data_IF_783127960872
#
_entry.id   IF_783127960872
#
_cell.length_a   1.000
_cell.length_b   1.000
_cell.length_c   1.000
_cell.angle_alpha   90.00
_cell.angle_beta   90.00
_cell.angle_gamma   90.00
#
_symmetry.space_group_name_H-M   'P 1'
#
loop_
_entity.id
_entity.type
_entity.pdbx_description
1 polymer ?
#
# COMPACT_ATOMS: atom_id res chain seq x y z
N UNK A 1 -8.73 4.18 9.46
CA UNK A 1 -9.52 3.79 10.47
C UNK A 1 -8.74 3.32 11.84
N UNK A 2 -9.26 1.79 13.09
CA UNK A 2 -8.17 1.23 13.55
C UNK A 2 -7.18 0.34 13.23
N UNK A 3 -7.09 0.08 11.77
CA UNK A 3 -6.32 -0.97 11.10
C UNK A 3 -4.92 0.14 10.21
N UNK A 4 -5.33 1.60 10.16
CA UNK A 4 -4.53 2.17 9.65
C UNK A 4 -3.51 2.89 10.27
N UNK A 5 -2.55 2.65 9.53
CA UNK A 5 -0.84 3.26 10.19
C UNK A 5 -0.03 4.15 9.24
N UNK A 6 0.06 5.27 10.24
CA UNK A 6 1.21 6.01 8.82
C UNK A 6 2.65 5.90 9.81
N UNK A 7 3.70 6.15 9.06
CA UNK A 7 4.98 6.03 9.66
C UNK A 7 6.03 6.57 8.97
N UNK A 8 6.91 7.55 8.98
CA UNK A 8 7.70 8.40 8.38
C UNK A 8 9.42 7.69 8.93
N UNK A 9 9.86 7.23 7.76
CA UNK A 9 11.52 6.84 7.24
C UNK A 9 12.20 7.95 6.60
N UNK A 10 13.18 7.91 7.78
CA UNK A 10 14.46 8.56 7.18
C UNK A 10 15.51 8.19 6.23
N UNK A 11 15.48 6.79 6.89
CA UNK A 11 17.02 6.26 6.52
C UNK A 11 16.46 5.57 4.93
N UNK A 12 17.89 4.79 4.46
CA UNK A 12 17.87 5.02 2.69
C UNK A 12 17.46 3.10 3.02
N UNK A 13 17.73 2.77 3.86
CA UNK A 13 17.02 1.29 3.90
C UNK A 13 15.74 1.12 3.86
N UNK A 14 14.56 2.11 3.92
CA UNK A 14 13.35 1.65 3.70
C UNK A 14 12.70 0.49 3.60
N UNK A 15 13.29 0.50 2.08
CA UNK A 15 12.53 -0.40 1.17
C UNK A 15 12.72 -2.25 1.86
N UNK A 16 13.93 -2.05 2.36
CA UNK A 16 14.12 -3.33 3.49
C UNK A 16 13.45 -3.71 4.25
N UNK A 17 13.33 -2.48 5.53
CA UNK A 17 12.20 -2.49 6.38
C UNK A 17 10.69 -2.62 5.95
N UNK A 18 10.55 -2.28 4.65
CA UNK A 18 8.97 -2.35 4.35
C UNK A 18 8.78 -4.01 4.11
N UNK A 19 9.75 -4.60 3.65
CA UNK A 19 9.82 -6.22 3.40
C UNK A 19 10.08 -6.91 4.68
N UNK A 20 11.00 -6.59 5.43
CA UNK A 20 10.94 -7.34 6.80
C UNK A 20 9.26 -7.35 6.90
N UNK A 21 9.13 -6.34 7.35
CA UNK A 21 7.30 -5.95 7.84
C UNK A 21 6.65 -6.68 7.15
N UNK A 22 6.49 -6.77 6.29
CA UNK A 22 5.49 -7.45 5.08
C UNK A 22 5.66 -9.03 5.66
N UNK A 23 6.96 -9.83 5.46
CA UNK A 23 7.03 -10.87 5.85
C UNK A 23 6.26 -11.26 6.99
N UNK A 24 7.08 -10.48 8.17
CA UNK A 24 6.61 -10.93 9.71
C UNK A 24 5.60 -11.06 9.74
N UNK A 25 4.30 -9.51 9.30
CA UNK A 25 3.14 -9.66 9.54
C UNK A 25 2.40 -10.78 8.97
N UNK A 26 3.08 -11.45 7.55
CA UNK A 26 2.24 -12.71 6.69
C UNK A 26 2.73 -13.99 7.55
N UNK A 27 3.88 -13.72 8.36
CA UNK A 27 4.20 -15.35 8.70
C UNK A 27 3.24 -15.00 10.18
N UNK A 28 3.02 -13.98 11.01
CA UNK A 28 1.59 -13.70 11.98
C UNK A 28 0.76 -14.26 12.09
N UNK A 29 0.17 -14.00 10.65
CA UNK A 29 -1.35 -13.88 9.97
C UNK A 29 -1.21 -15.52 9.66
N UNK A 30 -0.25 -16.29 8.92
CA UNK A 30 -0.38 -17.59 9.00
C UNK A 30 -1.21 -18.85 10.17
N UNK A 31 -0.96 -18.10 11.39
CA UNK A 31 -1.32 -19.10 12.32
C UNK A 31 -2.64 -19.12 12.44
N UNK A 32 -3.38 -18.20 11.91
CA UNK A 32 -5.03 -18.27 11.97
C UNK A 32 -5.29 -19.05 10.19
N UNK A 33 -4.67 -19.27 9.99
CA UNK A 33 -5.72 -20.27 8.59
C UNK A 33 -4.78 -21.74 8.75
N UNK A 34 -5.49 -22.94 8.24
CA UNK A 34 -5.73 -24.19 7.81
C UNK A 34 -5.09 -24.31 6.68
N UNK A 35 -4.14 -25.54 6.58
CA UNK A 35 -2.95 -25.46 5.31
C UNK A 35 -4.23 -25.25 4.22
N UNK A 36 -5.17 -25.88 4.09
CA UNK A 36 -6.16 -25.86 2.53
C UNK A 36 -6.64 -24.29 2.49
N UNK A 37 -6.48 -23.79 3.58
CA UNK A 37 -6.79 -21.91 3.25
C UNK A 37 -5.53 -20.83 2.54
N UNK A 38 -4.22 -21.62 3.26
CA UNK A 38 -3.16 -21.27 2.62
C UNK A 38 -2.69 -21.80 1.56
N UNK A 39 -2.84 -22.56 1.16
CA UNK A 39 -2.33 -23.32 -0.33
C UNK A 39 -3.21 -22.86 -1.33
N UNK A 40 -4.79 -22.47 -0.85
CA UNK A 40 -5.36 -21.74 -1.72
C UNK A 40 -5.46 -20.43 -2.10
N UNK A 41 -4.72 -19.60 -0.83
CA UNK A 41 -4.41 -18.29 -0.66
C UNK A 41 -6.11 -17.40 -0.21
N UNK A 42 -7.10 -18.64 0.20
CA UNK A 42 -8.32 -17.78 0.28
C UNK A 42 -8.79 -18.84 1.85
N UNK A 43 -9.95 -18.12 2.28
CA UNK A 43 -11.16 -19.06 2.73
C UNK A 43 -12.54 -19.10 2.05
N UNK A 44 -13.12 -19.76 2.22
CA UNK A 44 -14.74 -20.15 1.97
C UNK A 44 -15.57 -19.77 3.49
N UNK A 45 -16.12 -18.69 3.25
CA UNK A 45 -17.66 -18.55 4.02
C UNK A 45 -18.59 -18.19 3.95
N UNK A 46 -19.76 -17.82 4.45
CA UNK A 46 -20.83 -17.29 4.25
C UNK A 46 -20.70 -15.88 4.36
N UNK A 47 -21.25 -15.33 3.38
CA UNK A 47 -21.50 -13.55 3.62
C UNK A 47 -22.35 -13.28 4.28
N UNK A 48 -22.97 -12.17 4.97
CA UNK A 48 -23.95 -10.80 5.11
C UNK A 48 -25.28 -11.93 4.95
N UNK A 49 -25.24 -12.05 3.67
CA UNK A 49 -26.75 -12.56 2.95
C UNK A 49 -27.04 -14.44 3.00
N UNK A 50 -25.70 -15.06 3.83
CA UNK A 50 -25.64 -16.29 3.55
C UNK A 50 -25.62 -16.81 2.48
N UNK A 51 -24.48 -16.23 1.47
CA UNK A 51 -24.48 -16.56 0.45
C UNK A 51 -22.56 -17.14 0.48
N UNK A 52 -21.83 -18.13 0.03
CA UNK A 52 -20.35 -18.75 0.33
C UNK A 52 -19.90 -17.99 -0.74
N UNK A 53 -19.07 -17.41 -0.74
CA UNK A 53 -18.12 -16.65 -1.16
C UNK A 53 -16.53 -16.97 -0.45
N UNK A 54 -15.65 -17.08 -1.91
CA UNK A 54 -14.08 -16.82 -1.55
C UNK A 54 -13.52 -15.35 -0.60
N UNK A 55 -12.89 -15.26 0.31
CA UNK A 55 -12.19 -14.03 1.19
C UNK A 55 -10.74 -14.46 1.06
N UNK A 56 -10.13 -13.59 0.86
CA UNK A 56 -8.34 -13.55 0.44
C UNK A 56 -7.95 -13.51 2.26
N UNK A 57 -6.80 -14.17 2.07
CA UNK A 57 -6.31 -14.67 3.23
C UNK A 57 -5.86 -12.64 3.74
N UNK A 58 -5.73 -12.50 5.15
CA UNK A 58 -4.97 -11.30 5.63
C UNK A 58 -4.10 -10.76 5.11
N UNK A 59 -3.87 -10.13 4.69
CA UNK A 59 -2.56 -9.22 4.02
C UNK A 59 -2.10 -8.21 4.51
N UNK A 60 -1.30 -7.26 4.54
CA UNK A 60 -0.85 -6.03 4.51
C UNK A 60 -0.53 -5.25 3.04
N UNK A 61 -1.23 -4.40 2.86
CA UNK A 61 -1.26 -3.19 1.64
C UNK A 61 -0.39 -2.23 2.15
N UNK A 62 1.14 -1.28 1.51
CA UNK A 62 1.37 -0.19 2.08
C UNK A 62 1.62 1.30 0.79
N UNK A 63 0.89 2.21 1.05
CA UNK A 63 1.22 2.90 0.11
C UNK A 63 2.76 3.66 0.38
N UNK A 64 3.24 4.28 -0.19
CA UNK A 64 4.87 5.00 0.38
C UNK A 64 4.93 5.92 -1.07
N UNK A 65 4.88 7.59 -0.11
CA UNK A 65 5.49 8.57 -0.71
C UNK A 65 6.89 8.81 -0.52
N UNK A 66 7.63 8.09 -1.42
CA UNK A 66 9.35 8.43 -1.74
C UNK A 66 9.33 10.32 -1.91
N UNK A 67 9.75 10.63 -1.03
CA UNK A 67 10.13 12.25 -1.22
C UNK A 67 11.45 12.55 -1.39
N UNK A 68 11.71 13.76 -1.83
CA UNK A 68 12.99 13.65 -2.41
C UNK A 68 13.02 15.68 -2.21
N UNK A 69 14.29 16.32 -1.45
CA UNK A 69 14.39 17.68 -0.85
C UNK A 69 13.53 18.50 -1.76
N UNK A 70 13.92 18.43 -3.27
CA UNK A 70 13.70 19.53 -4.43
C UNK A 70 12.13 19.55 -4.13
N UNK A 71 11.21 18.68 -3.95
CA UNK A 71 9.28 18.92 -3.61
C UNK A 71 9.17 18.97 -2.71
N UNK A 72 10.73 19.47 -1.30
CA UNK A 72 10.03 20.09 -0.05
C UNK A 72 9.60 21.59 -0.09
N UNK A 73 9.74 22.49 -0.70
CA UNK A 73 9.50 23.53 -0.93
C UNK A 73 8.09 24.25 -1.69
N UNK A 74 7.47 23.11 -2.45
CA UNK A 74 6.24 22.94 -3.24
C UNK A 74 5.20 22.07 -2.96
N UNK A 75 5.71 21.08 -1.94
CA UNK A 75 4.89 20.47 -1.73
C UNK A 75 4.07 20.68 -0.71
N UNK A 76 3.07 21.27 0.01
CA UNK A 76 2.09 21.53 1.21
C UNK A 76 1.37 19.75 1.70
N UNK A 77 1.08 20.16 3.34
CA UNK A 77 0.68 18.93 3.71
C UNK A 77 -0.80 17.90 3.15
N UNK A 78 -1.32 18.95 2.25
CA UNK A 78 -2.36 18.61 1.71
C UNK A 78 -2.12 17.60 0.60
N UNK A 79 -1.18 17.92 -0.10
CA UNK A 79 -0.69 17.12 -1.55
C UNK A 79 0.04 16.22 -1.00
N UNK A 80 0.93 16.36 0.00
CA UNK A 80 0.91 14.70 0.76
C UNK A 80 0.09 14.52 0.93
N UNK A 81 -0.62 14.78 2.41
CA UNK A 81 -1.70 13.58 2.62
C UNK A 81 -2.47 12.72 1.16
N UNK A 82 -2.74 13.54 -0.24
CA UNK A 82 -3.57 13.10 -1.17
C UNK A 82 -3.03 12.26 -1.45
N UNK A 83 -1.25 12.27 -2.14
CA UNK A 83 -0.18 11.24 -2.58
C UNK A 83 -0.22 9.96 -1.57
N UNK A 84 -0.15 9.98 -0.46
CA UNK A 84 -0.25 9.24 0.76
C UNK A 84 -1.45 7.93 0.42
N UNK A 85 -2.52 9.25 0.33
CA UNK A 85 -3.89 8.32 -0.20
C UNK A 85 -3.99 7.68 -1.01
N UNK A 86 -3.55 8.13 -2.34
CA UNK A 86 -3.53 7.58 -3.39
C UNK A 86 -2.22 6.33 -3.59
N UNK A 87 -1.64 6.30 -2.92
CA UNK A 87 -0.05 5.18 -2.94
C UNK A 87 -1.06 3.67 -2.30
N UNK A 88 -1.54 4.25 -0.76
CA UNK A 88 -2.79 3.29 -0.13
C UNK A 88 -3.33 2.67 -1.02
N UNK A 89 -4.09 3.73 -1.95
CA UNK A 89 -5.45 2.80 -2.84
C UNK A 89 -4.40 2.45 -3.74
N UNK A 90 -4.09 2.74 -4.61
CA UNK A 90 -2.98 1.57 -5.45
C UNK A 90 -2.54 0.30 -4.92
N UNK A 91 -2.06 0.44 -3.51
CA UNK A 91 -1.77 -0.35 -3.01
C UNK A 91 -2.64 -1.63 -2.66
N UNK A 92 -3.85 -1.27 -2.31
CA UNK A 92 -4.91 -1.80 -2.18
C UNK A 92 -5.85 -2.40 -3.38
N UNK A 93 -5.63 -2.34 -4.12
CA UNK A 93 -6.23 -2.90 -5.80
C UNK A 93 -5.73 -4.25 -5.87
N UNK A 94 -4.74 -4.13 -5.26
CA UNK A 94 -3.51 -5.65 -5.68
C UNK A 94 -3.87 -6.55 -4.12
N UNK A 95 -4.60 -8.23 -4.75
CA UNK A 95 -4.91 -9.04 -3.93
C UNK A 95 -3.51 -9.27 -3.12
N UNK A 96 -3.64 -9.57 -1.57
CA UNK A 96 -2.37 -9.67 -0.86
C UNK A 96 -1.64 -8.82 -0.88
N UNK A 97 -0.43 -8.82 -0.43
CA UNK A 97 0.80 -8.46 0.49
C UNK A 97 1.17 -7.05 -0.68
N UNK A 98 1.61 -5.90 -0.42
CA UNK A 98 1.36 -5.23 -2.11
C UNK A 98 2.37 -3.98 -0.75
N UNK A 99 3.13 -3.65 -2.10
CA UNK A 99 3.75 -2.02 -1.97
C UNK A 99 3.65 -1.40 -3.36
N UNK A 100 2.94 -0.07 -2.60
CA UNK A 100 2.72 1.01 -3.65
C UNK A 100 3.53 1.99 -3.63
N UNK A 101 4.84 2.82 -4.59
CA UNK A 101 5.42 3.71 -4.33
C UNK A 101 5.28 4.74 -5.45
N UNK A 102 4.93 5.77 -4.82
CA UNK A 102 5.02 7.27 -5.41
C UNK A 102 5.99 7.63 -5.22
N UNK A 103 6.90 7.98 -6.33
CA UNK A 103 8.09 9.22 -6.55
C UNK A 103 7.64 9.95 -6.68
N UNK A 104 8.69 11.35 -5.98
CA UNK A 104 8.14 12.51 -6.09
C UNK A 104 8.72 13.28 -7.25
N UNK A 105 10.00 12.70 -7.64
CA UNK A 105 10.63 12.87 -9.12
C UNK A 105 9.98 12.49 -10.03
N UNK A 106 8.78 11.75 -10.19
CA UNK A 106 8.58 10.91 -11.26
C UNK A 106 6.96 11.85 -11.51
N UNK A 107 6.27 12.27 -10.21
CA UNK A 107 5.08 12.80 -10.12
C UNK A 107 5.58 14.13 -10.56
N UNK A 108 6.37 15.26 -10.46
CA UNK A 108 6.34 16.42 -10.58
C UNK A 108 6.80 16.48 -12.33
N UNK A 109 7.66 15.27 -12.88
CA UNK A 109 7.48 14.67 -14.36
C UNK A 109 5.85 14.66 -14.94
N UNK A 110 5.21 14.40 -14.77
CA UNK A 110 4.27 13.87 -14.84
C UNK A 110 3.08 14.92 -14.85
N UNK A 111 3.06 16.06 -13.81
CA UNK A 111 2.50 16.90 -13.49
C UNK A 111 2.63 17.90 -14.93
N UNK A 112 3.94 18.16 -14.58
CA UNK A 112 4.63 19.44 -15.98
C UNK A 112 3.99 18.94 -17.43
N UNK A 113 4.16 17.52 -17.61
CA UNK A 113 3.84 16.70 -19.11
C UNK A 113 2.22 17.26 -19.18
N UNK A 114 1.28 16.78 -18.14
CA UNK A 114 0.15 17.27 -18.64
C UNK A 114 -0.37 18.72 -18.58
N UNK A 115 0.63 19.17 -18.12
CA UNK A 115 0.18 20.88 -18.09
C UNK A 115 0.82 21.31 -19.66
N UNK A 116 1.91 20.36 -19.96
CA UNK A 116 2.49 21.01 -21.25
C UNK A 116 1.95 20.33 -22.65
N UNK A 117 0.95 19.51 -22.81
CA UNK A 117 -0.27 18.95 -23.40
C UNK A 117 -1.49 19.25 -23.57
N UNK A 118 -1.83 20.51 -22.62
CA UNK A 118 -2.93 21.32 -22.32
C UNK A 118 -2.99 22.71 -22.71
N UNK A 119 -1.32 23.07 -22.95
CA UNK A 119 -1.18 24.38 -24.00
C UNK A 119 -1.20 24.32 -25.26
#
# INVERSE_FOLDING_TARGET
GGDDFLMVLGSDDWRKRLNMLLEDFQNQCRRFYRAEHLEAGCFVALNRQGQRQEFPLLSLSIGVVHLHPEVCTTLDASQLAELASQAKHHAKEVIGASVHVINTREAEVMATLNQAVLG
#
